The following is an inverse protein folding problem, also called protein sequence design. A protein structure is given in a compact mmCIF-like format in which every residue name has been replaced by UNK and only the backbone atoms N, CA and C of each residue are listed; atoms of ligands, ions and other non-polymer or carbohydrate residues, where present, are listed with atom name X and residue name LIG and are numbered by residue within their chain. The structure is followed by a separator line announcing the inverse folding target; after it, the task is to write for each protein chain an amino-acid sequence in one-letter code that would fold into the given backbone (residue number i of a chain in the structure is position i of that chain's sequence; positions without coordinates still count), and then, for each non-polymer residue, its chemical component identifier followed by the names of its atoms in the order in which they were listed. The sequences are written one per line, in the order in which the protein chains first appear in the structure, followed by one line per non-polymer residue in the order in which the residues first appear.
data_IF_806857446975
#
_entry.id   IF_806857446975
#
_cell.length_a   1.000
_cell.length_b   1.000
_cell.length_c   1.000
_cell.angle_alpha   90.00
_cell.angle_beta   90.00
_cell.angle_gamma   90.00
#
_symmetry.space_group_name_H-M   'P 1'
#
loop_
_entity.id
_entity.type
_entity.pdbx_description
1 polymer ?
#
# COMPACT_ATOMS: atom_id res chain seq x y z
N UNK A 1 -20.01 43.29 34.87
CA UNK A 1 -19.04 41.92 34.32
C UNK A 1 -19.25 40.83 33.71
N UNK A 2 -20.56 41.04 33.20
CA UNK A 2 -21.54 39.43 33.05
C UNK A 2 -21.41 38.68 31.87
N UNK A 3 -21.66 39.61 30.70
CA UNK A 3 -22.43 39.68 29.30
C UNK A 3 -21.03 39.04 28.70
N UNK A 4 -19.28 39.27 28.96
CA UNK A 4 -18.67 39.13 28.14
C UNK A 4 -17.93 37.90 28.65
N UNK A 5 -18.31 37.12 29.98
CA UNK A 5 -17.81 35.59 30.12
C UNK A 5 -18.55 34.80 29.43
N UNK A 6 -20.14 35.15 28.86
CA UNK A 6 -20.87 33.84 28.21
C UNK A 6 -20.65 33.76 26.74
N UNK A 7 -20.04 35.15 26.19
CA UNK A 7 -20.04 34.72 24.84
C UNK A 7 -18.22 34.42 24.51
N UNK A 8 -17.40 34.42 25.57
CA UNK A 8 -16.09 33.55 25.17
C UNK A 8 -16.17 32.10 25.36
N UNK A 9 -17.10 31.48 26.42
CA UNK A 9 -17.46 30.37 26.62
C UNK A 9 -18.14 29.89 25.42
N UNK A 10 -19.14 30.51 24.54
CA UNK A 10 -19.47 29.61 23.51
C UNK A 10 -18.66 29.49 22.22
N UNK A 11 -17.97 30.73 22.26
CA UNK A 11 -16.68 30.44 21.33
C UNK A 11 -15.86 29.37 21.09
N UNK A 12 -15.32 29.47 22.40
CA UNK A 12 -14.15 27.94 22.98
C UNK A 12 -14.61 26.73 22.59
N UNK A 13 -16.49 26.80 23.07
CA UNK A 13 -16.72 25.55 22.74
C UNK A 13 -16.96 25.04 21.32
N UNK A 14 -17.23 26.03 20.83
CA UNK A 14 -17.32 26.02 18.81
C UNK A 14 -16.30 25.43 18.17
N UNK A 15 -15.18 26.36 18.45
CA UNK A 15 -13.98 26.13 17.81
C UNK A 15 -13.13 25.07 18.13
N UNK A 16 -13.21 24.52 19.48
CA UNK A 16 -13.19 23.02 19.98
C UNK A 16 -13.59 21.62 19.89
N UNK A 17 -14.88 22.05 19.51
CA UNK A 17 -15.80 21.08 19.11
C UNK A 17 -15.38 20.89 16.72
N UNK A 18 -15.26 21.93 16.22
CA UNK A 18 -15.14 21.94 14.83
C UNK A 18 -13.08 20.98 14.83
N UNK A 19 -12.29 21.43 15.59
CA UNK A 19 -11.03 21.28 15.53
C UNK A 19 -11.26 19.35 16.07
N UNK A 20 -12.02 18.83 16.89
CA UNK A 20 -12.09 17.75 16.98
C UNK A 20 -12.86 16.51 15.88
N UNK A 21 -13.54 17.40 15.32
CA UNK A 21 -14.35 16.72 14.00
C UNK A 21 -12.95 16.82 12.61
N UNK A 22 -12.35 17.41 12.75
CA UNK A 22 -11.13 17.48 11.69
C UNK A 22 -10.01 16.82 12.10
N UNK A 23 -9.53 16.17 13.52
CA UNK A 23 -8.48 16.01 13.78
C UNK A 23 -7.88 14.29 12.55
N UNK A 24 -9.23 13.60 12.49
CA UNK A 24 -8.68 12.67 12.03
C UNK A 24 -8.07 12.66 10.23
N UNK A 25 -8.70 14.24 9.42
CA UNK A 25 -8.37 14.68 8.14
C UNK A 25 -7.10 15.41 8.35
N UNK A 26 -6.58 16.03 9.28
CA UNK A 26 -5.50 16.73 9.35
C UNK A 26 -3.97 16.09 9.68
N UNK A 27 -4.30 14.85 10.22
CA UNK A 27 -3.05 14.40 10.63
C UNK A 27 -2.43 13.31 9.31
N UNK A 28 -3.42 13.21 8.33
CA UNK A 28 -2.88 12.07 7.25
C UNK A 28 -1.55 13.10 6.42
N UNK A 29 -0.43 12.78 6.05
CA UNK A 29 0.03 13.34 5.13
C UNK A 29 -0.59 13.47 3.80
N UNK A 30 -0.38 14.89 3.68
CA UNK A 30 -1.06 15.22 2.44
C UNK A 30 -2.61 15.29 2.36
N UNK A 31 -3.26 15.09 3.16
CA UNK A 31 -4.31 15.14 3.59
C UNK A 31 -5.37 13.20 2.69
N UNK A 32 -4.24 12.66 2.58
CA UNK A 32 -4.17 11.35 2.10
C UNK A 32 -4.43 10.34 3.07
N UNK A 33 -5.60 9.99 3.55
CA UNK A 33 -5.36 8.58 4.49
C UNK A 33 -4.70 7.49 3.91
N UNK A 34 -4.36 6.85 2.86
CA UNK A 34 -3.80 6.24 2.02
C UNK A 34 -2.04 6.51 2.67
N UNK A 35 -1.23 7.29 2.75
CA UNK A 35 0.00 7.99 3.18
C UNK A 35 0.27 7.49 4.49
N UNK A 36 1.37 7.24 4.49
CA UNK A 36 1.99 7.24 5.56
C UNK A 36 3.02 7.87 6.54
N UNK A 37 3.30 7.90 7.89
CA UNK A 37 3.91 9.22 8.06
C UNK A 37 5.08 8.92 8.06
N UNK A 38 5.71 10.08 7.60
CA UNK A 38 7.05 10.23 7.06
C UNK A 38 7.20 10.35 5.32
N UNK A 39 6.27 10.01 4.39
CA UNK A 39 6.04 10.41 3.15
C UNK A 39 6.84 11.52 2.86
N UNK A 40 7.67 11.43 1.96
CA UNK A 40 7.91 12.92 1.47
C UNK A 40 7.74 13.57 0.52
N UNK A 41 6.11 12.44 -0.32
CA UNK A 41 5.88 12.93 -1.73
C UNK A 41 4.50 12.11 -1.90
N UNK A 42 3.11 13.18 -2.21
CA UNK A 42 2.22 12.25 -2.37
C UNK A 42 1.97 11.77 -3.63
N UNK A 43 1.21 10.16 -4.00
CA UNK A 43 0.76 9.76 -4.76
C UNK A 43 -0.70 10.41 -5.57
N UNK A 44 -1.24 10.36 -6.40
CA UNK A 44 -2.07 10.55 -7.37
C UNK A 44 -3.39 9.53 -6.70
N UNK A 45 -4.70 10.06 -7.02
CA UNK A 45 -5.44 9.14 -6.54
C UNK A 45 -5.59 8.10 -7.12
N UNK A 46 -5.02 7.60 -8.31
CA UNK A 46 -4.93 6.51 -8.85
C UNK A 46 -3.95 6.10 -8.66
N UNK A 47 -2.85 5.29 -8.18
CA UNK A 47 -1.88 5.24 -8.28
C UNK A 47 -1.34 3.89 -9.09
N UNK A 48 -0.19 4.25 -10.06
CA UNK A 48 0.06 3.29 -11.01
C UNK A 48 1.51 2.80 -11.00
N UNK A 49 1.22 1.95 -10.16
CA UNK A 49 3.25 0.98 -10.18
C UNK A 49 3.94 0.36 -11.59
N UNK A 50 4.95 1.39 -12.03
CA UNK A 50 5.13 0.56 -13.34
C UNK A 50 4.85 1.12 -14.50
N UNK A 51 4.08 1.98 -14.23
CA UNK A 51 3.25 2.52 -15.59
C UNK A 51 1.62 1.38 -15.51
N UNK A 52 1.66 0.52 -14.64
CA UNK A 52 0.57 -0.45 -14.73
C UNK A 52 -0.48 -0.21 -13.44
N UNK A 53 -2.40 0.44 -13.23
CA UNK A 53 -2.82 1.14 -12.00
C UNK A 53 -3.00 -0.19 -11.19
N UNK A 54 -2.99 -0.11 -9.79
CA UNK A 54 -3.69 -0.78 -8.77
C UNK A 54 -5.26 -1.33 -9.02
N UNK A 55 -5.37 -2.77 -9.00
CA UNK A 55 -6.25 -3.53 -9.42
C UNK A 55 -7.35 -2.65 -8.94
N UNK A 56 -8.88 -2.53 -9.70
CA UNK A 56 -10.06 -1.73 -9.27
C UNK A 56 -10.45 -2.73 -7.77
N UNK A 57 -10.56 -3.70 -7.45
CA UNK A 57 -10.60 -3.89 -5.96
C UNK A 57 -9.59 -3.99 -4.31
N UNK A 58 -8.52 -3.10 -5.39
CA UNK A 58 -7.29 -3.03 -4.56
C UNK A 58 -8.22 -2.01 -2.93
N UNK A 59 -7.98 -2.59 -1.78
CA UNK A 59 -8.51 -2.14 -0.65
C UNK A 59 -7.06 -2.30 0.53
N UNK A 60 -7.40 -1.20 1.43
CA UNK A 60 -6.61 -1.31 2.76
C UNK A 60 -5.26 -1.04 1.96
N UNK A 61 -5.38 0.23 1.00
CA UNK A 61 -3.94 0.60 0.59
C UNK A 61 -3.42 1.80 1.16
N UNK A 62 -2.02 1.63 1.69
CA UNK A 62 -1.25 2.17 2.61
C UNK A 62 0.31 2.68 1.64
N UNK A 63 0.73 3.81 1.18
CA UNK A 63 1.93 3.68 0.51
C UNK A 63 2.52 4.67 1.84
N UNK A 64 4.03 4.31 1.53
CA UNK A 64 5.15 5.58 1.86
C UNK A 64 6.00 5.65 0.79
N UNK A 65 6.61 7.03 0.56
CA UNK A 65 7.30 7.57 -0.26
C UNK A 65 9.04 7.76 0.28
N UNK A 66 9.96 7.91 -0.07
CA UNK A 66 11.26 7.89 0.51
C UNK A 66 12.14 8.20 -0.69
N UNK A 67 13.01 9.39 -1.35
CA UNK A 67 13.81 9.39 -1.91
C UNK A 67 13.71 9.38 -3.66
N UNK A 68 12.37 9.38 -4.02
CA UNK A 68 11.63 9.18 -5.46
C UNK A 68 11.57 7.99 -5.21
N UNK A 69 11.17 7.22 -4.44
CA UNK A 69 10.83 5.71 -4.38
C UNK A 69 9.37 5.48 -4.18
N UNK A 70 8.66 4.72 -4.27
CA UNK A 70 7.04 4.38 -3.64
C UNK A 70 7.30 3.10 -3.09
N UNK A 71 6.82 2.96 -1.90
CA UNK A 71 6.47 1.57 -1.41
C UNK A 71 4.74 1.56 -1.33
N UNK A 72 4.32 0.46 -1.65
CA UNK A 72 2.49 0.41 -1.37
C UNK A 72 2.15 -1.06 -0.98
N UNK A 73 1.27 -0.98 0.25
CA UNK A 73 0.54 -2.36 0.56
C UNK A 73 -0.57 -2.31 -0.03
N UNK A 74 -1.67 -3.30 -0.21
CA UNK A 74 -2.68 -3.38 -0.83
C UNK A 74 -3.01 -4.54 -0.54
N UNK A 75 -4.44 -5.12 -0.70
CA UNK A 75 -5.39 -6.21 -0.32
C UNK A 75 -5.88 -6.41 -1.79
N UNK A 76 -5.78 -7.43 -2.38
CA UNK A 76 -6.71 -7.74 -3.94
C UNK A 76 -7.22 -9.21 -4.03
N UNK A 77 -8.21 -9.65 -4.60
CA UNK A 77 -8.67 -10.46 -5.14
C UNK A 77 -8.00 -10.96 -6.67
N UNK A 78 -8.06 -9.89 -7.13
CA UNK A 78 -7.83 -9.53 -8.77
C UNK A 78 -6.33 -10.13 -8.78
N UNK A 79 -4.86 -10.07 -8.18
CA UNK A 79 -4.04 -10.60 -8.53
C UNK A 79 -3.74 -10.81 -9.76
N UNK A 80 -3.70 -12.29 -9.64
CA UNK A 80 -3.16 -12.82 -11.18
C UNK A 80 -3.09 -12.23 -12.25
N UNK A 81 -4.38 -11.08 -12.28
CA UNK A 81 -4.87 -10.32 -13.51
C UNK A 81 -3.73 -8.87 -13.64
N UNK A 82 -3.02 -8.86 -12.23
CA UNK A 82 -2.60 -7.90 -12.08
C UNK A 82 -1.28 -7.88 -12.63
N UNK A 83 -0.89 -9.08 -12.10
CA UNK A 83 0.59 -9.54 -12.54
C UNK A 83 0.92 -9.52 -14.23
N UNK A 84 -0.07 -10.08 -14.57
CA UNK A 84 -0.32 -10.16 -16.12
C UNK A 84 -0.30 -8.37 -16.95
N UNK A 85 -1.14 -8.26 -16.25
CA UNK A 85 -1.33 -6.31 -17.07
C UNK A 85 0.49 -6.01 -16.41
N UNK A 86 0.61 -6.26 -15.78
CA UNK A 86 1.99 -5.63 -14.90
C UNK A 86 3.26 -6.03 -16.16
N UNK A 87 2.99 -7.32 -16.24
CA UNK A 87 4.39 -8.15 -17.26
C UNK A 87 4.82 -8.91 -16.73
N UNK A 88 5.22 -8.70 -14.97
CA UNK A 88 5.28 -9.69 -14.25
C UNK A 88 5.59 -11.01 -14.77
N UNK A 89 4.45 -11.98 -15.34
CA UNK A 89 4.17 -12.84 -15.38
C UNK A 89 3.21 -13.12 -16.85
N UNK A 90 3.66 -13.30 -18.05
CA UNK A 90 2.86 -13.47 -19.02
C UNK A 90 1.87 -14.65 -18.87
N UNK A 91 0.62 -14.01 -19.94
CA UNK A 91 -0.50 -14.62 -19.89
C UNK A 91 -0.70 -16.20 -19.94
N UNK A 92 -1.43 -16.95 -19.40
CA UNK A 92 -1.22 -17.93 -19.50
C UNK A 92 0.04 -18.71 -18.51
N UNK A 93 0.69 -18.27 -18.16
CA UNK A 93 1.89 -18.97 -17.61
C UNK A 93 1.60 -18.95 -16.40
N UNK A 94 2.19 -20.08 -15.37
CA UNK A 94 1.78 -20.30 -13.95
C UNK A 94 2.33 -19.30 -13.13
N UNK A 95 1.73 -18.71 -12.32
CA UNK A 95 2.26 -17.42 -11.31
C UNK A 95 3.32 -17.58 -10.69
N UNK A 96 3.42 -18.70 -9.68
CA UNK A 96 4.54 -19.17 -8.81
C UNK A 96 5.60 -19.97 -9.51
N UNK A 97 6.38 -19.79 -11.47
CA UNK A 97 6.93 -19.91 -11.66
C UNK A 97 8.45 -19.39 -11.94
N UNK A 98 9.57 -20.05 -11.25
CA UNK A 98 10.57 -19.55 -10.82
C UNK A 98 11.43 -19.08 -11.65
N UNK A 99 11.23 -18.73 -13.46
CA UNK A 99 11.04 -18.30 -14.24
C UNK A 99 11.05 -16.25 -14.03
N UNK A 100 9.60 -16.36 -13.20
CA UNK A 100 9.63 -15.12 -13.48
C UNK A 100 9.48 -14.19 -12.14
N UNK A 101 9.42 -15.07 -11.24
CA UNK A 101 9.90 -14.82 -9.45
C UNK A 101 10.75 -15.84 -8.33
N UNK A 102 10.38 -15.66 -7.30
CA UNK A 102 11.17 -16.58 -6.39
C UNK A 102 10.24 -16.42 -4.80
N UNK A 103 10.71 -17.65 -4.49
CA UNK A 103 10.07 -17.67 -3.35
C UNK A 103 10.90 -16.40 -2.14
N UNK A 104 10.17 -15.76 -1.54
CA UNK A 104 10.47 -14.37 -0.46
C UNK A 104 10.96 -15.22 0.95
N UNK A 105 12.28 -14.83 1.01
CA UNK A 105 13.03 -15.00 2.27
C UNK A 105 11.96 -14.75 3.58
N UNK A 106 10.70 -15.24 3.66
CA UNK A 106 9.52 -14.62 4.69
C UNK A 106 8.73 -16.46 5.16
N UNK A 107 9.02 -16.79 6.43
CA UNK A 107 8.66 -17.84 6.63
C UNK A 107 6.78 -17.91 6.82
N UNK A 108 6.03 -19.22 7.57
CA UNK A 108 5.03 -18.87 7.57
C UNK A 108 4.18 -18.72 8.57
N UNK A 109 4.75 -18.62 9.69
CA UNK A 109 4.88 -17.12 10.70
C UNK A 109 5.41 -16.12 10.83
N UNK A 110 5.86 -15.77 9.76
CA UNK A 110 6.91 -14.44 9.81
C UNK A 110 6.00 -13.55 9.06
N UNK A 111 6.28 -12.00 9.42
CA UNK A 111 5.70 -11.19 9.23
C UNK A 111 6.27 -10.00 8.69
N UNK A 112 6.54 -9.39 7.71
CA UNK A 112 7.52 -8.06 7.22
C UNK A 112 6.71 -6.66 7.06
N UNK A 113 7.11 -5.70 7.52
CA UNK A 113 6.65 -4.33 7.27
C UNK A 113 7.26 -3.61 7.04
N UNK A 114 7.76 -3.38 5.15
CA UNK A 114 8.77 -2.34 5.05
C UNK A 114 8.99 -1.03 6.14
N UNK A 115 10.44 -0.61 6.22
CA UNK A 115 10.10 0.92 6.79
C UNK A 115 9.74 1.75 6.34
N UNK A 116 8.63 2.60 7.45
CA UNK A 116 7.85 3.86 6.87
C UNK A 116 6.49 3.20 5.73
N UNK A 117 6.74 1.82 5.76
CA UNK A 117 4.98 2.05 5.71
C UNK A 117 4.07 1.12 6.93
N UNK A 118 2.78 1.64 7.20
CA UNK A 118 1.79 1.83 7.79
C UNK A 118 1.34 0.67 7.26
N UNK A 119 0.05 0.22 8.34
CA UNK A 119 -1.16 -1.02 7.88
C UNK A 119 -0.43 -1.96 7.97
N UNK A 120 -1.44 -2.75 7.70
CA UNK A 120 -0.97 -4.62 8.19
C UNK A 120 0.91 -5.08 7.42
N UNK A 121 1.50 -5.70 8.17
CA UNK A 121 2.47 -6.33 7.60
C UNK A 121 2.05 -7.40 6.41
N UNK A 122 2.82 -7.65 5.61
CA UNK A 122 3.43 -9.26 4.62
C UNK A 122 3.30 -10.19 5.80
N UNK A 123 2.57 -10.98 5.49
CA UNK A 123 2.59 -12.47 6.30
C UNK A 123 3.32 -13.38 5.25
N UNK A 124 3.77 -14.59 5.84
CA UNK A 124 4.83 -15.20 5.10
C UNK A 124 3.35 -16.60 4.64
N UNK A 125 3.82 -17.73 3.45
CA UNK A 125 4.96 -17.33 2.86
C UNK A 125 4.55 -16.50 1.96
N UNK A 126 5.62 -16.36 1.04
CA UNK A 126 5.49 -15.02 0.08
C UNK A 126 6.34 -15.24 -0.94
N UNK A 127 6.11 -14.50 -1.96
CA UNK A 127 6.35 -14.86 -3.53
C UNK A 127 6.93 -13.36 -3.83
N UNK A 128 8.36 -13.31 -4.57
CA UNK A 128 9.12 -12.26 -4.78
C UNK A 128 8.35 -11.98 -6.63
N UNK A 129 8.41 -10.96 -7.41
CA UNK A 129 8.50 -10.70 -9.07
C UNK A 129 9.79 -9.44 -8.78
N UNK A 130 10.75 -9.70 -9.69
CA UNK A 130 11.11 -8.43 -10.12
C UNK A 130 11.20 -8.11 -11.76
N UNK A 131 10.48 -7.26 -11.99
CA UNK A 131 10.59 -6.61 -13.81
C UNK A 131 12.04 -7.11 -14.15
N UNK A 132 12.19 -7.40 -15.24
CA UNK A 132 13.56 -7.80 -15.93
C UNK A 132 13.40 -6.64 -16.78
N UNK A 133 12.63 -5.87 -17.51
CA UNK A 133 12.72 -4.94 -18.40
C UNK A 133 13.50 -3.71 -18.46
N UNK A 134 13.29 -2.58 -19.22
CA UNK A 134 13.34 -1.67 -19.68
C UNK A 134 12.61 -0.35 -19.17
N UNK A 135 11.79 -0.70 -17.98
CA UNK A 135 10.96 0.46 -17.75
C UNK A 135 11.51 0.45 -16.18
N UNK A 136 10.64 1.54 -15.48
CA UNK A 136 11.08 1.92 -14.12
C UNK A 136 11.04 0.83 -13.38
N UNK A 137 12.00 0.46 -12.51
CA UNK A 137 11.87 -0.71 -11.46
C UNK A 137 10.68 -0.81 -10.81
N UNK A 138 10.21 -2.16 -10.92
CA UNK A 138 8.74 -2.83 -10.35
C UNK A 138 9.51 -4.41 -9.04
N UNK A 139 9.51 -4.02 -7.76
CA UNK A 139 9.81 -5.01 -7.32
C UNK A 139 7.66 -5.42 -6.87
N UNK A 140 7.51 -6.42 -6.65
CA UNK A 140 6.56 -6.99 -6.47
C UNK A 140 6.28 -8.14 -5.44
N UNK A 141 6.31 -7.93 -3.71
CA UNK A 141 6.16 -9.07 -2.97
C UNK A 141 4.31 -9.71 -3.00
N UNK A 142 4.07 -10.82 -2.77
CA UNK A 142 2.89 -11.40 -2.44
C UNK A 142 3.05 -12.73 -1.34
N UNK A 143 1.72 -12.51 -0.51
CA UNK A 143 1.12 -13.25 0.50
C UNK A 143 0.91 -14.58 -0.33
N UNK A 144 1.74 -15.83 0.05
CA UNK A 144 1.28 -17.09 -0.37
C UNK A 144 0.27 -18.12 0.43
N UNK A 145 -0.10 -18.94 -0.15
CA UNK A 145 -1.01 -19.65 0.85
C UNK A 145 -0.38 -20.31 1.63
N UNK A 146 -0.28 -20.70 3.06
CA UNK A 146 0.07 -21.29 3.85
C UNK A 146 -0.39 -22.84 3.52
N UNK A 147 -1.68 -23.01 3.09
CA UNK A 147 -1.63 -24.77 2.89
C UNK A 147 -1.37 -25.31 1.92
N UNK A 148 -1.71 -24.45 0.87
CA UNK A 148 -1.00 -25.14 -0.70
C UNK A 148 -0.10 -24.20 -1.42
N UNK A 149 1.22 -24.98 -2.07
CA UNK A 149 2.32 -24.37 -2.26
C UNK A 149 2.30 -23.21 -3.50
N UNK A 150 0.87 -23.77 -4.56
CA UNK A 150 0.77 -23.14 -5.78
C UNK A 150 -0.05 -22.16 -6.03
N UNK A 151 -0.66 -21.48 -5.02
CA UNK A 151 -1.65 -19.97 -4.92
C UNK A 151 -1.19 -19.37 -3.62
N UNK A 152 -1.86 -18.05 -4.21
CA UNK A 152 -1.67 -16.87 -3.17
C UNK A 152 -2.48 -17.27 -2.41
N UNK A 153 -2.77 -16.22 -1.36
CA UNK A 153 -3.89 -16.07 -0.70
C UNK A 153 -5.05 -15.67 -1.53
N UNK A 154 -5.78 -15.69 -1.18
CA UNK A 154 -7.36 -14.91 -1.57
C UNK A 154 -8.92 -14.46 -0.50
N UNK A 155 -8.62 -12.83 -0.26
CA UNK A 155 -7.61 -11.96 -1.15
C UNK A 155 -5.53 -12.04 -0.29
N UNK A 156 -5.44 -11.57 -1.84
CA UNK A 156 -3.41 -11.40 -1.19
C UNK A 156 -3.41 -9.92 -0.85
N UNK A 157 -2.12 -10.35 0.24
CA UNK A 157 -1.94 -8.46 -0.01
C UNK A 157 -0.29 -8.53 -0.41
N UNK A 158 -0.36 -7.68 -1.39
CA UNK A 158 0.69 -7.52 -2.01
C UNK A 158 1.33 -6.01 -1.82
N UNK A 159 2.52 -6.23 -1.56
CA UNK A 159 3.62 -4.72 -1.68
C UNK A 159 4.44 -4.63 -2.90
N UNK A 160 4.28 -3.39 -3.18
CA UNK A 160 4.84 -2.99 -4.55
C UNK A 160 6.00 -1.36 -4.13
N UNK A 161 7.06 -2.07 -4.95
CA UNK A 161 8.12 -1.03 -5.19
C UNK A 161 8.50 -0.04 -6.40
N UNK A 162 8.41 0.79 -6.59
CA UNK A 162 8.40 1.77 -7.75
C UNK A 162 8.75 2.92 -7.83
N UNK A 163 9.97 3.60 -8.52
CA UNK A 163 10.35 4.95 -8.96
C UNK A 163 9.33 5.93 -8.93
N UNK A 164 9.41 6.88 -8.57
CA UNK A 164 8.07 8.35 -8.79
C UNK A 164 9.05 8.92 -9.30
N UNK A 165 8.71 9.09 -10.60
CA UNK A 165 9.06 9.35 -11.78
C UNK A 165 8.84 11.08 -11.65
#
# INVERSE_FOLDING_TARGET
MSCLAVGVAFLALSAGGLVWLFQDELFHPFGDARACEGSDTSLPKVISAGGTPLPADASEIHYATDDGTAQVSFLTSRLPDYLHRAGLVPDGAPLLDERYGSAYALGTDETELPKGLCGPALRGPAWSYLATGSGPGVNVLVERSPIGTDGFRDPARVMVSFDVG
#
